data_IF_512562788387
#
_entry.id   IF_512562788387
#
_cell.length_a   1.000
_cell.length_b   1.000
_cell.length_c   1.000
_cell.angle_alpha   90.00
_cell.angle_beta   90.00
_cell.angle_gamma   90.00
#
_symmetry.space_group_name_H-M   'P 1'
#
loop_
_entity.id
_entity.type
_entity.pdbx_description
1 polymer ?
#
# COMPACT_ATOMS: atom_id res chain seq x y z
N UNK A 1 -35.40 0.47 -12.90
CA UNK A 1 -34.38 -0.20 -12.94
C UNK A 1 -33.05 0.81 -12.76
N UNK A 2 -32.64 1.06 -11.89
CA UNK A 2 -31.65 2.33 -11.63
C UNK A 2 -30.30 1.78 -11.23
N UNK A 3 -28.93 1.30 -11.89
CA UNK A 3 -28.16 1.71 -11.10
C UNK A 3 -26.96 1.24 -11.85
N UNK A 4 -26.63 2.69 -12.61
CA UNK A 4 -26.34 4.03 -11.90
C UNK A 4 -24.85 3.52 -11.39
N UNK A 5 -23.95 3.28 -12.29
CA UNK A 5 -22.11 3.56 -11.16
C UNK A 5 -22.00 3.36 -9.95
N UNK A 6 -21.69 2.01 -9.95
CA UNK A 6 -21.20 1.40 -8.73
C UNK A 6 -19.47 1.79 -8.56
N UNK A 7 -19.33 2.74 -7.40
CA UNK A 7 -18.38 3.22 -7.63
C UNK A 7 -16.71 1.89 -7.13
N UNK A 8 -15.81 1.76 -8.08
CA UNK A 8 -14.81 0.28 -7.97
C UNK A 8 -13.98 1.14 -7.07
N UNK A 9 -13.71 0.26 -5.94
CA UNK A 9 -12.12 0.62 -5.11
C UNK A 9 -11.24 -0.45 -5.87
N UNK A 10 -10.48 0.42 -5.78
CA UNK A 10 -9.12 -0.62 -5.72
C UNK A 10 -8.80 -1.04 -4.78
N UNK A 11 -8.60 -2.80 -4.80
CA UNK A 11 -8.00 -3.18 -2.91
C UNK A 11 -6.52 -3.16 -3.22
N UNK A 12 -6.06 -2.92 -1.79
CA UNK A 12 -4.05 -2.71 -1.70
C UNK A 12 -3.97 -3.80 -1.70
N UNK A 13 -4.41 -5.22 -2.13
CA UNK A 13 -3.58 -6.63 -2.02
C UNK A 13 -3.69 -6.22 -3.45
N UNK A 14 -2.71 -6.91 -4.31
CA UNK A 14 -3.45 -8.09 -5.74
C UNK A 14 -4.25 -9.04 -5.62
N UNK A 15 -4.55 -9.10 -6.28
CA UNK A 15 -5.45 -10.61 -6.85
C UNK A 15 -4.37 -11.64 -7.79
N UNK A 16 -4.78 -12.94 -8.17
CA UNK A 16 -3.74 -14.02 -8.95
C UNK A 16 -2.75 -13.18 -10.23
N UNK A 17 -1.69 -13.68 -9.65
CA UNK A 17 -0.80 -13.29 -10.63
C UNK A 17 -0.47 -11.64 -10.48
N UNK A 18 -0.80 -11.09 -9.50
CA UNK A 18 0.28 -9.71 -9.24
C UNK A 18 -0.90 -9.08 -9.73
N UNK A 19 -2.41 -9.35 -10.16
CA UNK A 19 -3.17 -8.28 -11.21
C UNK A 19 -3.77 -7.44 -9.66
N UNK A 20 -4.37 -6.09 -10.30
CA UNK A 20 -5.16 -5.35 -9.48
C UNK A 20 -6.13 -6.01 -9.33
N UNK A 21 -6.74 -5.51 -7.93
CA UNK A 21 -7.89 -6.14 -7.87
C UNK A 21 -9.15 -5.26 -7.47
N UNK A 22 -10.50 -5.37 -7.58
CA UNK A 22 -11.09 -4.21 -7.71
C UNK A 22 -12.13 -5.03 -6.71
N UNK A 23 -13.04 -4.23 -6.00
CA UNK A 23 -14.46 -4.53 -5.08
C UNK A 23 -15.28 -3.18 -5.91
N UNK A 24 -16.75 -3.86 -5.96
CA UNK A 24 -18.00 -3.16 -6.49
C UNK A 24 -18.88 -3.00 -5.22
N UNK A 25 -18.92 -2.08 -4.09
CA UNK A 25 -20.13 -1.98 -3.68
C UNK A 25 -20.21 -0.74 -3.27
N UNK A 26 -21.13 -0.26 -2.36
CA UNK A 26 -21.77 0.90 -1.96
C UNK A 26 -21.21 1.72 -0.81
N UNK A 27 -19.97 1.08 -0.85
CA UNK A 27 -18.55 1.88 0.43
C UNK A 27 -18.46 1.48 1.38
N UNK A 28 -19.33 0.57 2.08
CA UNK A 28 -18.96 0.19 3.54
C UNK A 28 -18.78 -1.10 4.01
N UNK A 29 -18.46 -1.88 3.18
CA UNK A 29 -18.62 -3.36 3.12
C UNK A 29 -17.62 -4.19 4.62
N UNK A 30 -17.54 -5.04 4.74
CA UNK A 30 -16.66 -5.91 5.60
C UNK A 30 -15.24 -5.41 4.73
N UNK A 31 -15.30 -5.86 3.25
CA UNK A 31 -13.76 -5.67 2.80
C UNK A 31 -13.91 -4.32 2.43
N UNK A 32 -14.39 -3.70 2.52
CA UNK A 32 -14.43 -1.82 2.37
C UNK A 32 -13.40 -1.72 3.74
N UNK A 33 -13.86 -2.64 4.77
CA UNK A 33 -12.95 -2.04 6.09
C UNK A 33 -12.10 -2.88 6.41
N UNK A 34 -11.81 -3.69 5.60
CA UNK A 34 -10.74 -4.67 5.75
C UNK A 34 -9.66 -3.90 4.83
N UNK A 35 -10.04 -3.53 3.79
CA UNK A 35 -9.02 -2.67 2.72
C UNK A 35 -8.35 -1.34 3.84
N UNK A 36 -9.20 -0.73 4.25
CA UNK A 36 -9.27 0.28 5.40
C UNK A 36 -8.12 -0.12 6.40
N UNK A 37 -8.05 -0.93 6.88
CA UNK A 37 -7.18 -2.13 7.97
C UNK A 37 -5.76 -2.43 6.92
N UNK A 38 -5.62 -3.10 5.83
CA UNK A 38 -4.46 -3.28 5.36
C UNK A 38 -3.83 -1.78 4.86
N UNK A 39 -4.56 -0.92 4.32
CA UNK A 39 -4.18 0.28 3.76
C UNK A 39 -3.15 0.55 5.28
N UNK A 40 -4.03 1.05 6.12
CA UNK A 40 -3.65 1.48 7.35
C UNK A 40 -2.14 1.12 7.97
N UNK A 41 -1.92 -0.42 7.59
CA UNK A 41 -0.74 -1.35 7.83
C UNK A 41 0.09 -1.63 7.20
N UNK A 42 0.17 -1.22 5.89
CA UNK A 42 1.23 -0.91 4.98
C UNK A 42 1.75 0.30 5.23
N UNK A 43 0.81 1.36 5.20
CA UNK A 43 1.57 3.15 6.00
C UNK A 43 2.29 2.90 7.32
N UNK A 44 1.73 2.13 8.31
CA UNK A 44 2.29 2.16 9.41
C UNK A 44 3.93 1.29 9.03
N UNK A 45 3.94 -0.04 8.35
CA UNK A 45 5.04 -0.77 7.96
C UNK A 45 5.99 0.07 7.02
N UNK A 46 5.35 0.96 5.99
CA UNK A 46 6.62 2.03 5.62
C UNK A 46 6.77 2.90 6.26
N UNK A 47 6.43 3.84 7.77
CA UNK A 47 6.78 4.42 8.51
C UNK A 47 8.06 3.49 9.15
N UNK A 48 8.02 2.68 9.69
CA UNK A 48 9.06 2.05 10.69
C UNK A 48 10.06 1.77 9.74
N UNK A 49 9.89 1.64 8.40
CA UNK A 49 10.85 1.22 7.32
C UNK A 49 12.06 2.53 6.98
N UNK A 50 11.44 3.60 7.47
CA UNK A 50 11.47 5.20 7.12
C UNK A 50 12.68 5.17 8.02
N UNK A 51 12.41 4.91 8.93
CA UNK A 51 12.75 4.87 10.87
C UNK A 51 14.36 4.29 10.47
N UNK A 52 14.04 2.63 10.15
CA UNK A 52 15.33 1.87 9.81
C UNK A 52 16.02 2.40 9.03
N UNK A 53 15.64 3.20 7.96
CA UNK A 53 16.33 3.61 7.11
C UNK A 53 17.35 5.06 7.33
N UNK A 54 16.76 5.66 7.99
CA UNK A 54 17.50 6.83 8.63
C UNK A 54 18.67 6.53 9.46
N UNK A 55 18.50 5.24 10.16
CA UNK A 55 19.46 4.81 11.70
C UNK A 55 20.36 3.95 10.27
N UNK A 56 20.43 3.44 9.64
CA UNK A 56 20.89 2.59 8.82
C UNK A 56 21.97 3.63 8.06
N UNK A 57 21.28 4.34 7.40
CA UNK A 57 22.11 6.05 6.74
C UNK A 57 22.88 6.44 7.62
N UNK A 58 22.85 6.33 8.86
CA UNK A 58 23.75 7.26 9.77
C UNK A 58 24.87 6.51 10.06
N UNK A 59 24.94 4.84 10.37
CA UNK A 59 25.85 3.96 10.75
C UNK A 59 26.56 4.12 9.57
N UNK A 60 27.45 4.86 10.00
CA UNK A 60 29.34 4.47 8.87
C UNK A 60 29.84 3.32 8.54
N UNK A 61 29.15 1.96 9.58
CA UNK A 61 29.92 0.54 9.07
C UNK A 61 29.00 -0.10 8.39
N UNK A 62 27.34 0.63 7.73
CA UNK A 62 26.82 -0.40 7.21
C UNK A 62 27.40 -0.45 6.15
N UNK A 63 26.80 -1.85 5.83
CA UNK A 63 27.66 -2.65 4.47
C UNK A 63 26.82 -2.40 3.24
N UNK A 64 27.32 -2.09 2.06
CA UNK A 64 26.39 -2.44 1.04
C UNK A 64 25.47 -3.51 0.63
N UNK A 65 25.84 -4.96 1.12
CA UNK A 65 24.52 -5.60 1.23
C UNK A 65 23.59 -5.74 2.28
N UNK A 66 23.95 -4.76 3.05
CA UNK A 66 22.64 -3.81 4.33
C UNK A 66 21.68 -3.00 3.54
N UNK A 67 22.60 -2.19 2.54
CA UNK A 67 22.28 -0.77 1.69
C UNK A 67 21.16 -1.56 0.89
N UNK A 68 21.85 -2.41 -0.31
CA UNK A 68 21.00 -3.29 -0.78
C UNK A 68 19.79 -3.93 -0.20
N UNK A 69 19.76 -4.63 0.45
CA UNK A 69 18.52 -4.97 1.19
C UNK A 69 17.79 -4.28 1.49
N UNK A 70 18.09 -3.25 2.29
CA UNK A 70 17.29 -1.30 2.35
C UNK A 70 15.97 -1.08 1.90
N UNK A 71 17.52 -1.12 0.60
CA UNK A 71 16.30 -0.01 -1.01
C UNK A 71 15.52 -1.33 -1.89
N UNK A 72 15.66 -2.48 -1.74
CA UNK A 72 14.63 -3.83 -2.02
C UNK A 72 13.39 -3.36 -1.38
N UNK A 73 13.91 -3.37 0.17
CA UNK A 73 12.50 -3.37 0.99
C UNK A 73 11.85 -1.75 1.20
N UNK A 74 12.63 -0.95 0.44
CA UNK A 74 12.20 0.59 0.22
C UNK A 74 10.96 0.48 -1.05
N UNK A 75 11.56 0.03 -2.06
CA UNK A 75 10.91 -0.61 -3.33
C UNK A 75 9.33 -1.58 -3.40
N UNK A 76 9.24 -2.19 -2.03
CA UNK A 76 8.28 -2.83 -1.85
C UNK A 76 7.40 -2.64 -1.33
N UNK A 77 7.30 -1.40 0.17
CA UNK A 77 6.92 -0.44 0.55
C UNK A 77 6.14 1.19 -0.66
N UNK A 78 7.20 1.56 -1.27
CA UNK A 78 6.64 2.37 -2.14
C UNK A 78 5.62 2.00 -2.79
N UNK A 79 5.50 0.71 -3.44
CA UNK A 79 4.85 0.16 -4.43
C UNK A 79 3.17 0.03 -3.67
N UNK A 80 3.16 -0.50 -2.49
CA UNK A 80 2.31 -0.21 -2.02
C UNK A 80 1.66 0.84 -1.23
N UNK A 81 2.54 1.72 -0.54
CA UNK A 81 2.19 3.56 -0.47
C UNK A 81 1.46 3.80 -1.81
N UNK A 82 1.77 3.58 -2.86
CA UNK A 82 1.30 4.14 -4.37
C UNK A 82 0.13 3.90 -4.42
N UNK A 83 0.49 2.14 -4.45
CA UNK A 83 -1.32 1.62 -4.52
C UNK A 83 -2.64 2.03 -3.70
N UNK A 84 -2.06 2.44 -2.27
CA UNK A 84 -3.25 2.77 -1.40
C UNK A 84 -3.41 4.55 -1.95
N UNK A 85 -2.45 5.32 -2.19
CA UNK A 85 -2.63 6.51 -2.77
C UNK A 85 -3.76 6.50 -3.97
N UNK A 86 -3.23 5.97 -4.74
CA UNK A 86 -4.39 5.65 -5.87
C UNK A 86 -5.44 5.29 -5.92
N UNK A 87 -5.60 4.45 -4.79
CA UNK A 87 -6.97 3.68 -4.19
C UNK A 87 -7.53 5.02 -3.65
N UNK A 88 -7.18 5.74 -2.45
CA UNK A 88 -7.83 6.89 -2.33
C UNK A 88 -8.07 7.77 -2.95
N UNK A 89 -7.28 8.26 -3.86
CA UNK A 89 -7.37 8.76 -5.07
C UNK A 89 -8.17 9.05 -5.97
N UNK A 90 -8.93 7.65 -6.13
CA UNK A 90 -10.01 7.32 -7.05
C UNK A 90 -11.16 7.35 -6.35
N UNK A 91 -11.13 7.39 -5.47
CA UNK A 91 -12.56 7.61 -3.90
C UNK A 91 -12.43 9.17 -3.73
N UNK A 92 -11.76 9.64 -4.04
CA UNK A 92 -11.93 11.07 -3.52
C UNK A 92 -12.69 11.70 -5.09
N UNK A 93 -12.60 11.22 -5.96
CA UNK A 93 -13.08 12.16 -7.00
C UNK A 93 -14.31 11.81 -8.06
#
# INVERSE_FOLDING_TARGET
MNDGNRPARLLPWTGEEGKPCYLLSDGDGPLSRMADVVERTQLDMAQDLLGHAADLLADARATPEQLRFLLGRMREALTDVHRVAESRGARSR
#
